data_IF_365828066616
#
_entry.id   IF_365828066616
#
_cell.length_a   1.000
_cell.length_b   1.000
_cell.length_c   1.000
_cell.angle_alpha   90.00
_cell.angle_beta   90.00
_cell.angle_gamma   90.00
#
_symmetry.space_group_name_H-M   'P 1'
#
loop_
_entity.id
_entity.type
_entity.pdbx_description
1 polymer ?
#
# COMPACT_ATOMS: atom_id res chain seq x y z
N UNK A 1 24.27 -17.33 -0.12
CA UNK A 1 24.45 -15.89 -0.65
C UNK A 1 22.68 -15.31 0.42
N UNK A 2 23.78 -14.98 1.34
CA UNK A 2 23.09 -13.67 2.30
C UNK A 2 21.97 -13.22 2.17
N UNK A 3 20.51 -13.11 1.95
CA UNK A 3 19.56 -12.09 1.88
C UNK A 3 20.33 -10.17 2.03
N UNK A 4 20.44 -9.69 1.10
CA UNK A 4 20.52 -8.19 1.72
C UNK A 4 19.34 -7.76 2.16
N UNK A 5 19.40 -6.84 3.20
CA UNK A 5 18.74 -5.98 4.40
C UNK A 5 17.43 -5.19 2.86
N UNK A 6 16.60 -4.73 3.41
CA UNK A 6 16.13 -3.69 3.72
C UNK A 6 17.17 -2.88 4.33
N UNK A 7 17.36 -1.73 4.18
CA UNK A 7 18.47 -0.27 4.97
C UNK A 7 17.00 0.03 5.91
N UNK A 8 16.45 -0.38 6.80
CA UNK A 8 15.74 -0.18 7.30
C UNK A 8 16.41 0.72 8.31
N UNK A 9 17.06 1.97 7.84
CA UNK A 9 17.46 2.89 8.85
C UNK A 9 16.17 3.36 9.94
N UNK A 10 15.86 2.81 11.24
CA UNK A 10 14.93 3.05 12.38
C UNK A 10 15.53 4.48 12.42
N UNK A 11 14.76 5.38 11.51
CA UNK A 11 15.01 6.57 11.78
C UNK A 11 14.62 6.99 12.97
N UNK A 12 15.63 7.07 14.39
CA UNK A 12 14.84 7.62 15.61
C UNK A 12 14.53 9.31 15.21
N UNK A 13 13.43 9.52 14.71
CA UNK A 13 12.66 10.85 14.38
C UNK A 13 13.16 11.53 15.97
N UNK A 14 14.05 12.71 15.76
CA UNK A 14 15.09 13.23 16.63
C UNK A 14 14.47 14.17 18.11
N UNK A 15 15.08 13.86 19.10
CA UNK A 15 14.55 14.50 20.84
C UNK A 15 14.31 16.17 20.56
N UNK A 16 13.71 16.59 19.75
CA UNK A 16 12.98 18.04 19.79
C UNK A 16 11.26 17.59 19.42
N UNK A 17 10.86 17.58 20.60
CA UNK A 17 9.33 17.06 20.96
C UNK A 17 8.63 17.51 20.19
N UNK A 18 8.88 18.80 18.73
CA UNK A 18 7.40 19.06 17.95
C UNK A 18 7.39 18.32 16.58
N UNK A 19 8.19 17.24 16.02
CA UNK A 19 7.93 16.60 14.91
C UNK A 19 7.30 15.34 14.89
N UNK A 20 7.36 14.97 15.47
CA UNK A 20 6.87 13.80 15.84
C UNK A 20 5.28 13.69 15.92
N UNK A 21 4.46 14.15 16.27
CA UNK A 21 3.32 15.04 16.53
C UNK A 21 2.88 15.07 15.01
N UNK A 22 3.12 15.98 14.83
CA UNK A 22 3.02 16.27 13.24
C UNK A 22 2.88 15.18 12.41
N UNK A 23 4.11 14.41 12.33
CA UNK A 23 4.32 13.25 11.38
C UNK A 23 2.58 12.20 11.94
N UNK A 24 2.51 11.53 12.85
CA UNK A 24 1.66 11.01 13.68
C UNK A 24 -0.03 11.61 13.10
N UNK A 25 0.04 13.03 13.21
CA UNK A 25 -1.38 13.63 13.06
C UNK A 25 -1.60 13.52 11.46
N UNK A 26 -0.56 13.74 10.53
CA UNK A 26 -0.46 13.95 8.86
C UNK A 26 -0.68 12.05 8.29
N UNK A 27 -0.42 11.16 8.80
CA UNK A 27 0.00 10.20 8.88
C UNK A 27 -2.28 9.35 9.02
N UNK A 28 -2.42 9.79 10.39
CA UNK A 28 -3.82 9.51 10.12
C UNK A 28 -4.56 10.04 9.68
N UNK A 29 -4.36 11.54 9.46
CA UNK A 29 -5.30 12.18 8.95
C UNK A 29 -5.25 11.74 6.86
N UNK A 30 -3.86 10.91 6.68
CA UNK A 30 -4.13 10.26 5.23
C UNK A 30 -5.07 8.94 5.48
N UNK A 31 -4.23 8.18 6.35
CA UNK A 31 -5.11 7.15 6.68
C UNK A 31 -6.84 7.31 6.47
N UNK A 32 -7.02 8.18 7.29
CA UNK A 32 -8.75 8.77 7.44
C UNK A 32 -9.20 8.91 5.27
N UNK A 33 -8.42 9.94 4.83
CA UNK A 33 -8.85 10.69 3.84
C UNK A 33 -9.06 9.56 2.46
N UNK A 34 -8.32 8.72 3.06
CA UNK A 34 -8.12 7.62 1.76
C UNK A 34 -8.25 6.74 2.03
N UNK A 35 -9.57 6.37 3.53
CA UNK A 35 -9.73 4.61 3.51
C UNK A 35 -10.79 4.89 4.09
N UNK A 36 -11.21 5.93 4.91
CA UNK A 36 -12.34 6.41 5.36
C UNK A 36 -12.47 5.79 6.75
N UNK A 37 -11.31 5.12 7.52
CA UNK A 37 -11.13 4.92 8.54
C UNK A 37 -10.48 5.55 9.64
N UNK A 38 -10.95 6.23 10.85
CA UNK A 38 -9.93 5.94 11.95
C UNK A 38 -9.29 5.62 13.16
N UNK A 39 -8.34 5.60 12.97
CA UNK A 39 -7.23 4.59 13.95
C UNK A 39 -6.17 5.46 14.58
N UNK A 40 -6.16 5.33 16.00
CA UNK A 40 -4.64 5.98 16.47
C UNK A 40 -3.67 4.96 16.11
N UNK A 41 -2.66 5.33 15.50
CA UNK A 41 -1.26 5.20 15.13
C UNK A 41 -0.32 4.89 16.78
N UNK A 42 0.12 3.47 16.55
CA UNK A 42 1.13 2.91 17.55
C UNK A 42 2.08 3.36 17.80
N UNK A 43 2.47 2.41 16.77
CA UNK A 43 4.17 2.71 16.12
C UNK A 43 4.05 2.76 14.87
N UNK A 44 5.66 3.22 14.11
CA UNK A 44 5.84 4.32 12.83
C UNK A 44 7.02 3.61 12.94
N UNK A 45 7.43 2.55 11.31
CA UNK A 45 8.25 2.68 10.76
C UNK A 45 8.68 3.51 9.66
N UNK A 46 9.74 3.65 9.13
CA UNK A 46 9.83 4.25 7.82
C UNK A 46 10.63 3.47 7.46
N UNK A 47 10.57 3.30 5.48
CA UNK A 47 11.41 2.75 4.61
C UNK A 47 12.11 3.11 3.50
N UNK A 48 12.72 3.05 2.98
CA UNK A 48 13.21 3.84 2.07
C UNK A 48 13.41 2.85 0.72
N UNK A 49 12.55 2.37 -0.48
CA UNK A 49 12.67 1.30 -1.28
C UNK A 49 12.86 2.28 -2.37
N UNK A 50 13.62 1.05 -3.27
CA UNK A 50 14.05 1.64 -4.67
C UNK A 50 14.35 0.31 -5.52
N UNK A 51 14.91 -0.56 -5.16
CA UNK A 51 15.47 -1.74 -6.40
C UNK A 51 14.57 -3.30 -5.16
N UNK A 52 14.11 -4.08 -5.70
CA UNK A 52 14.29 -5.43 -5.04
C UNK A 52 15.22 -6.81 -5.97
N UNK A 53 15.46 -7.88 -5.44
CA UNK A 53 15.83 -9.04 -5.90
C UNK A 53 15.18 -10.05 -6.01
N UNK A 54 14.65 -10.66 -7.34
CA UNK A 54 14.04 -12.12 -7.34
C UNK A 54 14.70 -13.29 -8.08
N UNK A 55 14.23 -14.26 -8.29
CA UNK A 55 14.79 -15.19 -9.16
C UNK A 55 13.57 -15.71 -9.95
N UNK A 56 13.95 -16.13 -10.76
CA UNK A 56 13.48 -16.40 -12.42
C UNK A 56 13.39 -18.19 -12.29
N UNK A 57 12.19 -19.07 -12.91
CA UNK A 57 11.93 -20.04 -12.52
C UNK A 57 13.36 -21.11 -12.57
N UNK A 58 14.34 -20.34 -13.48
CA UNK A 58 15.10 -20.97 -14.06
C UNK A 58 16.76 -20.94 -13.26
N UNK A 59 16.24 -20.56 -11.95
CA UNK A 59 17.07 -19.98 -11.06
C UNK A 59 18.06 -18.96 -11.26
N UNK A 60 17.79 -18.37 -12.06
CA UNK A 60 18.74 -16.90 -12.30
C UNK A 60 18.20 -15.52 -11.80
N UNK A 61 19.32 -14.68 -10.93
CA UNK A 61 18.88 -13.77 -10.62
C UNK A 61 18.39 -12.29 -11.00
N UNK A 62 17.11 -11.69 -10.72
CA UNK A 62 16.75 -10.51 -11.47
C UNK A 62 16.42 -9.26 -10.64
N UNK A 63 17.18 -8.56 -11.14
CA UNK A 63 17.06 -6.91 -10.41
C UNK A 63 15.89 -6.25 -11.02
N UNK A 64 14.81 -5.54 -10.17
CA UNK A 64 13.55 -4.77 -10.60
C UNK A 64 14.09 -4.04 -10.04
N UNK A 65 13.98 -2.40 -10.81
CA UNK A 65 14.02 -1.06 -10.53
C UNK A 65 13.03 -0.41 -10.45
N UNK A 66 12.52 0.16 -9.41
CA UNK A 66 11.10 1.23 -9.06
C UNK A 66 11.67 2.74 -8.80
N UNK A 67 10.78 3.42 -9.55
CA UNK A 67 10.89 5.00 -9.21
C UNK A 67 11.33 4.51 -7.14
N UNK A 68 12.20 5.35 -6.83
CA UNK A 68 12.14 5.55 -5.22
C UNK A 68 11.00 5.77 -4.59
N UNK A 69 10.88 5.30 -3.33
CA UNK A 69 9.60 5.71 -2.75
C UNK A 69 10.20 5.46 -1.26
N UNK A 70 9.35 6.64 -0.06
CA UNK A 70 9.12 6.31 1.07
C UNK A 70 8.02 5.94 1.83
N UNK A 71 8.49 4.86 2.16
CA UNK A 71 6.76 4.34 2.89
C UNK A 71 7.14 3.73 4.67
N UNK A 72 5.92 4.54 5.19
CA UNK A 72 5.43 4.70 6.15
C UNK A 72 4.80 3.53 6.85
N UNK A 73 5.67 2.70 7.70
CA UNK A 73 4.76 1.16 7.98
C UNK A 73 4.16 1.71 9.32
N UNK A 74 2.47 2.23 9.77
CA UNK A 74 1.99 2.49 10.52
C UNK A 74 1.31 1.23 10.95
N UNK A 75 1.52 0.97 12.66
CA UNK A 75 0.87 -0.16 13.16
C UNK A 75 -0.45 0.59 14.02
N UNK A 76 -1.55 0.54 13.25
CA UNK A 76 -2.97 1.06 13.05
C UNK A 76 -3.72 0.58 14.34
N UNK A 77 -3.36 -0.91 15.22
CA UNK A 77 -4.24 -1.08 16.24
C UNK A 77 -4.97 -2.57 15.19
N UNK A 78 -4.67 -3.09 13.98
CA UNK A 78 -5.53 -3.72 13.23
C UNK A 78 -4.66 -5.17 13.41
N UNK A 79 -5.06 -5.78 12.77
CA UNK A 79 -4.50 -7.21 12.49
C UNK A 79 -3.42 -6.80 11.23
N UNK A 80 -3.37 -6.00 10.66
CA UNK A 80 -2.46 -5.13 9.19
C UNK A 80 -1.98 -3.76 9.79
N UNK A 81 -0.76 -3.85 8.65
CA UNK A 81 -0.62 -2.15 9.33
C UNK A 81 -0.89 -1.06 7.58
N UNK A 82 -1.08 0.05 8.44
CA UNK A 82 -1.31 0.80 6.78
C UNK A 82 0.10 1.23 6.74
N UNK A 83 0.24 0.95 5.26
CA UNK A 83 1.31 1.34 4.74
C UNK A 83 1.16 2.74 3.96
N UNK A 84 1.83 4.13 3.85
CA UNK A 84 1.61 5.25 3.45
C UNK A 84 3.11 5.25 2.90
N UNK A 85 2.59 4.81 1.22
CA UNK A 85 3.64 5.07 0.03
C UNK A 85 3.79 7.17 -0.23
N UNK A 86 4.87 7.63 0.10
CA UNK A 86 5.00 8.70 -0.93
C UNK A 86 6.19 8.50 -1.73
N UNK A 87 5.67 8.80 -3.27
CA UNK A 87 6.73 8.95 -4.12
C UNK A 87 7.52 9.10 -3.91
N UNK A 88 9.27 8.83 -3.73
CA UNK A 88 10.20 9.86 -3.89
C UNK A 88 10.25 10.84 -5.51
N UNK A 89 9.54 11.65 -5.43
CA UNK A 89 9.33 12.94 -6.44
C UNK A 89 10.88 13.41 -6.32
N UNK A 90 11.37 13.59 -7.61
CA UNK A 90 12.38 14.90 -7.96
C UNK A 90 11.77 15.57 -8.65
N UNK A 91 10.99 16.93 -7.88
CA UNK A 91 9.94 17.96 -8.38
C UNK A 91 11.36 18.44 -8.82
N UNK A 92 11.52 18.74 -10.40
CA UNK A 92 12.26 19.38 -11.32
C UNK A 92 11.18 21.10 -11.09
N UNK A 93 11.07 21.58 -9.82
CA UNK A 93 10.47 23.20 -10.22
C UNK A 93 11.62 23.93 -10.73
N UNK A 94 10.88 24.78 -11.64
CA UNK A 94 11.74 25.79 -12.60
C UNK A 94 12.42 26.65 -11.49
N UNK A 95 13.62 27.05 -11.08
CA UNK A 95 14.05 28.00 -10.28
C UNK A 95 13.85 29.35 -10.78
N UNK A 96 14.50 30.68 -10.08
CA UNK A 96 14.20 31.46 -10.13
C UNK A 96 15.26 31.88 -11.40
N UNK A 97 16.25 31.46 -11.38
CA UNK A 97 16.93 31.60 -13.04
C UNK A 97 16.10 30.96 -14.28
N UNK A 98 16.03 31.46 -15.75
CA UNK A 98 15.25 31.31 -16.97
C UNK A 98 16.03 29.39 -16.93
N UNK A 99 15.10 28.41 -16.91
CA UNK A 99 15.65 27.71 -17.04
C UNK A 99 16.77 26.48 -16.37
N UNK A 100 16.38 27.23 -14.74
CA UNK A 100 17.36 26.21 -14.05
C UNK A 100 15.90 25.81 -13.68
N UNK A 101 16.44 24.59 -12.50
CA UNK A 101 15.49 23.37 -11.84
C UNK A 101 15.92 23.30 -10.31
N UNK A 102 15.36 23.66 -9.56
CA UNK A 102 15.40 23.28 -8.07
C UNK A 102 14.97 21.62 -7.69
N UNK A 103 15.99 20.78 -6.98
CA UNK A 103 15.41 19.95 -7.06
C UNK A 103 14.63 19.68 -5.44
N UNK A 104 13.49 18.96 -5.45
CA UNK A 104 12.62 18.99 -4.38
C UNK A 104 12.87 17.59 -3.23
N UNK A 105 13.69 17.14 -2.58
CA UNK A 105 14.44 15.91 -1.91
C UNK A 105 15.29 15.88 -1.10
N UNK A 106 14.71 14.97 -0.31
CA UNK A 106 15.39 15.16 1.36
C UNK A 106 16.32 16.23 1.48
N UNK A 107 15.74 17.44 1.64
CA UNK A 107 16.46 18.57 2.18
C UNK A 107 15.88 19.76 1.99
N UNK A 108 14.82 19.51 1.52
CA UNK A 108 12.96 20.82 1.39
C UNK A 108 12.85 20.81 2.70
N UNK A 109 12.48 22.05 3.32
CA UNK A 109 12.10 22.84 4.68
C UNK A 109 10.51 22.31 5.09
N UNK A 110 9.84 21.73 4.04
CA UNK A 110 8.32 20.99 4.01
C UNK A 110 8.13 19.75 3.57
N UNK A 111 9.16 19.06 3.31
CA UNK A 111 9.25 17.48 3.48
C UNK A 111 9.16 16.86 4.29
N UNK A 112 7.65 15.60 4.64
CA UNK A 112 7.24 15.27 3.03
C UNK A 112 6.09 15.94 3.00
N UNK A 113 5.69 16.30 1.55
CA UNK A 113 4.59 16.23 1.22
C UNK A 113 3.52 15.43 1.46
N UNK A 114 2.78 15.00 1.73
CA UNK A 114 1.49 14.05 1.36
C UNK A 114 0.17 13.99 0.68
N UNK A 115 0.05 14.86 0.13
CA UNK A 115 -1.43 14.89 -1.19
C UNK A 115 -1.03 13.93 -2.01
N UNK A 116 0.05 13.25 -2.47
CA UNK A 116 -0.17 12.23 -3.19
C UNK A 116 0.46 10.94 -3.04
N UNK A 117 0.66 10.81 -1.01
CA UNK A 117 0.56 9.49 -0.38
C UNK A 117 -0.46 8.75 -0.95
N UNK A 118 0.14 7.58 -1.22
CA UNK A 118 -0.86 6.12 -1.52
C UNK A 118 -1.04 5.00 -0.02
N UNK A 119 -2.32 5.03 0.14
CA UNK A 119 -2.23 3.87 1.31
C UNK A 119 -2.31 2.62 0.78
N UNK A 120 -1.84 2.16 1.67
CA UNK A 120 -1.79 0.12 1.76
C UNK A 120 -1.64 -0.26 2.76
N UNK A 121 -1.86 -1.77 2.85
CA UNK A 121 -2.56 -2.56 4.06
C UNK A 121 -1.40 -4.06 3.84
N UNK A 122 -0.40 -4.14 5.09
CA UNK A 122 0.76 -4.88 4.72
C UNK A 122 0.30 -5.99 6.17
N UNK A 123 0.15 -7.61 6.00
CA UNK A 123 0.53 -8.12 7.32
C UNK A 123 1.51 -7.99 8.23
N UNK A 124 2.87 -7.46 7.60
CA UNK A 124 3.91 -7.13 8.32
C UNK A 124 4.97 -6.32 7.83
N UNK A 125 6.30 -5.92 8.36
CA UNK A 125 7.16 -5.65 7.85
C UNK A 125 8.44 -6.08 6.83
N UNK A 126 8.01 -7.29 6.43
CA UNK A 126 8.66 -8.31 5.79
C UNK A 126 9.07 -7.44 3.78
N UNK A 127 9.64 -7.74 3.24
CA UNK A 127 9.68 -7.37 1.97
C UNK A 127 8.78 -7.49 0.91
N UNK A 128 8.53 -8.83 1.24
CA UNK A 128 7.32 -9.40 0.63
C UNK A 128 5.90 -8.39 0.61
N UNK A 129 5.59 -8.37 2.22
CA UNK A 129 4.63 -7.95 2.30
C UNK A 129 4.11 -6.07 2.25
N UNK A 130 5.88 -5.59 2.16
CA UNK A 130 6.00 -4.36 1.55
C UNK A 130 5.85 -4.12 -0.01
N UNK A 131 6.40 -4.97 -0.75
CA UNK A 131 6.58 -5.10 -1.91
C UNK A 131 4.80 -5.33 -3.04
N UNK A 132 3.90 -6.16 -2.36
CA UNK A 132 2.94 -6.74 -2.69
C UNK A 132 2.11 -6.34 -1.70
N UNK A 133 1.29 -5.27 -1.29
CA UNK A 133 1.10 -4.83 -0.35
C UNK A 133 -0.75 -5.04 -0.87
N UNK A 134 -1.67 -5.48 -0.06
CA UNK A 134 -3.20 -5.00 -0.51
C UNK A 134 -3.62 -3.97 -0.81
N UNK A 135 -4.34 -3.46 -1.82
CA UNK A 135 -5.35 -2.20 -1.56
C UNK A 135 -6.08 -2.31 0.29
N UNK A 136 -6.18 -1.33 0.38
CA UNK A 136 -6.38 -1.25 2.27
C UNK A 136 -8.19 -1.30 2.33
N UNK A 137 -8.01 -2.35 3.28
CA UNK A 137 -9.99 -2.70 2.99
C UNK A 137 -10.50 -2.89 1.87
N UNK A 138 -9.84 -3.38 0.57
CA UNK A 138 -10.54 -3.97 -0.36
C UNK A 138 -10.21 -5.58 -0.83
N UNK A 139 -11.21 -5.59 -1.38
CA UNK A 139 -11.62 -7.11 -1.93
C UNK A 139 -12.22 -7.37 -3.19
N UNK A 140 -11.91 -8.19 -3.88
CA UNK A 140 -12.09 -8.92 -4.99
C UNK A 140 -13.00 -10.32 -4.81
N UNK A 141 -14.27 -10.25 -5.32
CA UNK A 141 -15.09 -11.41 -4.98
C UNK A 141 -15.49 -12.01 -6.16
N UNK A 142 -15.44 -13.09 -6.61
CA UNK A 142 -16.07 -13.83 -7.32
C UNK A 142 -17.43 -14.50 -7.23
N UNK A 143 -18.44 -14.18 -8.11
CA UNK A 143 -20.01 -15.02 -7.78
C UNK A 143 -19.93 -16.36 -8.59
N UNK A 144 -20.44 -17.15 -7.61
CA UNK A 144 -21.17 -18.78 -8.61
C UNK A 144 -21.27 -18.14 -10.04
N UNK A 145 -21.89 -19.11 -10.68
CA UNK A 145 -22.19 -19.18 -11.91
C UNK A 145 -23.93 -19.29 -11.75
N UNK A 146 -24.86 -18.41 -12.53
CA UNK A 146 -26.04 -18.57 -12.31
C UNK A 146 -26.61 -17.73 -11.28
N UNK A 147 -25.73 -17.06 -10.22
CA UNK A 147 -26.22 -15.87 -9.38
C UNK A 147 -26.71 -14.44 -9.54
N UNK A 148 -27.85 -14.43 -9.48
CA UNK A 148 -28.33 -12.78 -9.64
C UNK A 148 -27.56 -11.79 -8.88
N UNK A 149 -27.33 -11.05 -9.46
CA UNK A 149 -26.36 -9.53 -8.63
C UNK A 149 -27.36 -8.86 -7.93
N UNK A 150 -28.75 -8.97 -7.69
CA UNK A 150 -29.38 -8.24 -6.67
C UNK A 150 -29.42 -9.22 -5.34
N UNK A 151 -28.82 -10.53 -5.70
CA UNK A 151 -28.86 -11.42 -4.53
C UNK A 151 -27.73 -11.32 -4.31
N UNK A 152 -26.29 -11.59 -4.77
CA UNK A 152 -25.66 -10.95 -4.21
C UNK A 152 -25.02 -9.92 -3.28
N UNK A 153 -25.35 -9.12 -3.80
CA UNK A 153 -25.46 -7.35 -3.42
C UNK A 153 -25.93 -7.53 -2.00
N UNK A 154 -27.47 -8.27 -1.71
CA UNK A 154 -27.87 -8.62 -0.63
C UNK A 154 -27.62 -9.43 0.54
N UNK A 155 -26.77 -10.58 -0.09
CA UNK A 155 -25.85 -11.27 0.94
C UNK A 155 -24.60 -10.61 1.71
N UNK A 156 -23.82 -9.64 0.61
CA UNK A 156 -22.52 -9.11 1.04
C UNK A 156 -23.65 -7.62 2.04
N UNK A 157 -24.30 -7.32 2.46
CA UNK A 157 -24.95 -6.07 2.61
C UNK A 157 -24.47 -6.07 3.75
N UNK A 158 -23.78 -4.90 4.66
CA UNK A 158 -23.04 -4.98 5.85
C UNK A 158 -21.92 -5.48 6.25
N UNK A 159 -21.53 -6.48 5.73
CA UNK A 159 -20.25 -7.15 5.19
C UNK A 159 -19.37 -6.47 4.47
N UNK A 160 -19.58 -5.84 2.71
CA UNK A 160 -18.81 -5.15 2.16
C UNK A 160 -19.47 -4.34 2.06
N UNK A 161 -19.35 -2.81 1.80
CA UNK A 161 -19.26 -1.59 1.28
C UNK A 161 -18.94 -1.10 -0.30
N UNK A 162 -19.75 -0.23 -0.56
CA UNK A 162 -19.09 0.10 -2.39
C UNK A 162 -19.11 -1.22 -2.88
N UNK A 163 -19.75 -2.03 -3.38
CA UNK A 163 -19.58 -3.26 -4.19
C UNK A 163 -19.96 -2.57 -5.66
N UNK A 164 -18.92 -2.34 -6.67
CA UNK A 164 -18.55 -2.59 -7.99
C UNK A 164 -18.54 -3.79 -8.80
N UNK A 165 -18.75 -3.47 -10.29
CA UNK A 165 -19.11 -4.79 -10.96
C UNK A 165 -18.48 -4.65 -11.97
N UNK A 166 -17.17 -5.22 -12.26
CA UNK A 166 -16.42 -5.43 -13.58
C UNK A 166 -16.27 -6.34 -14.33
N UNK A 167 -17.19 -6.71 -15.34
CA UNK A 167 -17.31 -8.04 -16.05
C UNK A 167 -18.10 -9.09 -15.31
N UNK A 168 -17.00 -9.62 -14.85
CA UNK A 168 -17.47 -11.13 -14.12
C UNK A 168 -16.85 -11.23 -12.34
N UNK A 169 -16.42 -9.97 -11.93
CA UNK A 169 -15.49 -9.58 -10.67
C UNK A 169 -16.50 -8.63 -10.15
N UNK A 170 -16.53 -8.88 -9.05
CA UNK A 170 -17.18 -7.57 -8.15
C UNK A 170 -16.02 -6.96 -6.67
N UNK A 171 -15.94 -5.75 -7.08
CA UNK A 171 -14.71 -5.00 -5.71
C UNK A 171 -15.33 -4.40 -5.00
N UNK A 172 -15.08 -4.39 -3.60
CA UNK A 172 -15.72 -4.00 -2.47
C UNK A 172 -15.04 -3.29 -1.27
N UNK A 173 -15.47 -2.89 -0.35
CA UNK A 173 -14.40 -2.44 0.76
C UNK A 173 -14.96 -2.87 1.59
N UNK A 174 -13.92 -3.57 2.95
CA UNK A 174 -14.27 -4.15 4.13
C UNK A 174 -13.81 -3.07 5.43
N UNK A 175 -14.15 -3.35 6.39
CA UNK A 175 -13.88 -3.13 7.73
C UNK A 175 -14.09 -4.06 9.27
N UNK A 176 -13.09 -4.29 9.93
CA UNK A 176 -11.57 -3.68 9.69
C UNK A 176 -11.11 -3.69 8.22
N UNK A 177 -9.47 -3.62 8.52
CA UNK A 177 -8.78 -4.40 7.48
C UNK A 177 -7.91 -5.54 8.17
N UNK A 178 -8.65 -6.49 7.67
CA UNK A 178 -8.20 -7.90 7.88
C UNK A 178 -9.22 -8.43 6.95
N UNK A 179 -8.04 -8.24 5.56
CA UNK A 179 -8.86 -8.87 4.26
C UNK A 179 -8.76 -10.35 3.94
N UNK A 180 -7.56 -10.88 4.93
CA UNK A 180 -7.91 -12.38 4.74
C UNK A 180 -8.27 -13.25 5.43
N UNK A 181 -9.12 -12.86 6.67
CA UNK A 181 -10.12 -13.28 7.29
C UNK A 181 -11.04 -13.41 6.75
N UNK A 182 -11.42 -12.01 6.61
CA UNK A 182 -13.40 -11.37 5.88
C UNK A 182 -13.43 -12.18 4.71
N UNK A 183 -12.50 -12.45 3.67
CA UNK A 183 -12.69 -13.06 2.29
C UNK A 183 -12.69 -14.50 2.90
N UNK A 184 -12.01 -15.14 3.55
CA UNK A 184 -11.94 -16.70 4.08
C UNK A 184 -13.39 -16.66 4.59
N UNK A 185 -13.84 -15.66 5.49
CA UNK A 185 -15.29 -15.76 6.31
C UNK A 185 -16.21 -15.51 5.02
N UNK A 186 -15.92 -14.76 4.23
CA UNK A 186 -17.01 -14.42 2.78
C UNK A 186 -17.16 -16.04 2.35
N UNK A 187 -15.94 -16.45 1.80
CA UNK A 187 -16.09 -17.69 1.00
C UNK A 187 -16.99 -18.81 1.94
N UNK A 188 -16.65 -18.98 2.76
CA UNK A 188 -16.90 -19.68 3.67
C UNK A 188 -18.67 -19.69 3.97
N UNK A 189 -19.11 -18.66 4.55
CA UNK A 189 -20.27 -17.93 4.62
C UNK A 189 -21.37 -17.67 3.96
N UNK A 190 -20.62 -17.17 3.00
CA UNK A 190 -21.67 -16.59 1.67
C UNK A 190 -22.46 -17.48 0.86
N UNK A 191 -22.93 -18.04 0.04
CA UNK A 191 -23.63 -19.36 -0.17
C UNK A 191 -23.33 -18.80 -1.97
N UNK A 192 -23.75 -17.67 -2.10
CA UNK A 192 -23.50 -16.81 -3.64
C UNK A 192 -22.16 -16.48 -3.89
N UNK A 193 -21.47 -16.71 -3.51
CA UNK A 193 -19.59 -16.35 -3.22
C UNK A 193 -18.55 -17.77 -3.49
N UNK A 194 -18.05 -17.47 -4.87
CA UNK A 194 -17.38 -18.78 -5.06
C UNK A 194 -16.00 -18.47 -4.59
N UNK A 195 -15.02 -17.20 -4.96
CA UNK A 195 -14.45 -16.91 -4.35
C UNK A 195 -14.14 -15.72 -3.52
N UNK A 196 -13.17 -15.50 -2.78
CA UNK A 196 -12.89 -13.78 -1.97
C UNK A 196 -11.19 -13.86 -1.85
N UNK A 197 -11.09 -12.70 -2.43
CA UNK A 197 -9.46 -12.43 -2.30
C UNK A 197 -9.33 -10.59 -1.83
N UNK A 198 -8.23 -10.57 -1.17
CA UNK A 198 -7.59 -9.23 -1.01
C UNK A 198 -7.04 -8.92 -2.22
N UNK A 199 -7.84 -7.66 -2.64
CA UNK A 199 -7.62 -6.83 -3.95
C UNK A 199 -6.02 -6.29 -3.73
N UNK A 200 -5.20 -7.54 -3.89
CA UNK A 200 -3.65 -7.53 -4.01
C UNK A 200 -3.70 -6.10 -5.42
N UNK A 201 -2.42 -5.23 -5.09
CA UNK A 201 -2.18 -4.93 -6.19
C UNK A 201 -0.60 -4.78 -6.18
N UNK A 202 0.12 -5.46 -7.58
CA UNK A 202 1.31 -4.72 -7.66
C UNK A 202 1.44 -3.49 -7.50
N UNK A 203 2.28 -3.05 -6.74
CA UNK A 203 3.14 -1.19 -6.55
C UNK A 203 3.28 -1.02 -8.05
N UNK A 204 2.50 -0.76 -9.25
CA UNK A 204 2.23 -0.87 -10.86
C UNK A 204 2.48 0.78 -11.21
N UNK A 205 2.56 2.09 -10.25
CA UNK A 205 2.47 2.93 -10.81
C UNK A 205 3.56 3.10 -11.23
N UNK A 206 4.97 2.26 -10.55
CA UNK A 206 5.91 2.39 -11.48
C UNK A 206 6.11 1.76 -12.60
N UNK A 207 6.62 3.13 -14.01
CA UNK A 207 6.74 3.22 -14.83
C UNK A 207 7.77 2.02 -15.72
N UNK A 208 7.57 1.70 -16.89
CA UNK A 208 8.07 0.80 -17.71
C UNK A 208 9.52 -0.11 -16.98
N UNK A 209 9.17 -1.36 -16.22
CA UNK A 209 10.17 -2.30 -15.80
C UNK A 209 11.29 -2.31 -16.68
N UNK A 210 12.40 -1.81 -16.40
CA UNK A 210 13.36 -2.00 -16.99
C UNK A 210 14.09 -3.17 -16.38
N UNK A 211 13.77 -4.09 -16.83
CA UNK A 211 14.86 -5.34 -16.31
C UNK A 211 15.73 -5.61 -16.48
N UNK A 212 16.90 -4.84 -16.03
CA UNK A 212 18.37 -4.27 -16.55
C UNK A 212 19.83 -5.43 -16.55
N UNK A 213 19.20 -6.39 -15.64
CA UNK A 213 20.48 -7.75 -15.69
C UNK A 213 19.41 -8.87 -15.07
N UNK A 214 19.62 -10.16 -15.68
CA UNK A 214 19.89 -10.69 -15.60
C UNK A 214 21.34 -11.65 -15.35
N UNK A 215 21.76 -11.63 -14.17
CA UNK A 215 22.90 -12.37 -13.60
C UNK A 215 22.91 -13.99 -13.82
#
# INVERSE_FOLDING_TARGET
>A
MRPYSLQSDRLEINRNGRSKKNIVESLEGIIVAKTGVSHSIREVGLFYVRQTVGNLPDGRGVVYYFEPEFIYAADIGMPRMALIALPYQVPTVPGEALGSYITVGRGDGEFPQFEEASVWSAAGLDNRDILYAASPGSVIIGAKEGVDEAALRKALAGRVDNLTNEGFFYTGRITPFDETRICSDLQNSVAEVRYASPNGQVRSSAGPWWVDRVL
#
